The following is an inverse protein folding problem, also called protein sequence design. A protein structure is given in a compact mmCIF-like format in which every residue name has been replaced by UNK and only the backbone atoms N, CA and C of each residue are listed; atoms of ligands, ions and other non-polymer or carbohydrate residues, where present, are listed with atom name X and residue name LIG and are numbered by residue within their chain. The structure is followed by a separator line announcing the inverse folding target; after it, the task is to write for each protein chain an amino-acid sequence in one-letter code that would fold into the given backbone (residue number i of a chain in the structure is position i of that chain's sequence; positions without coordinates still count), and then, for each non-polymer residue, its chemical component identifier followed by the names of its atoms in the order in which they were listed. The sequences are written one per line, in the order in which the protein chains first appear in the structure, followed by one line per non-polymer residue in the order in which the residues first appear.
data_IF_185333779803
#
_entry.id   IF_185333779803
#
_cell.length_a   1.000
_cell.length_b   1.000
_cell.length_c   1.000
_cell.angle_alpha   90.00
_cell.angle_beta   90.00
_cell.angle_gamma   90.00
#
_symmetry.space_group_name_H-M   'P 1'
#
loop_
_entity.id
_entity.type
_entity.pdbx_description
1 polymer ?
#
# COMPACT_ATOMS: atom_id res chain seq x y z
N UNK A 1 -28.32 3.92 55.05
CA UNK A 1 -27.14 4.22 54.22
C UNK A 1 -27.73 3.69 52.76
N UNK A 2 -27.88 3.94 51.56
CA UNK A 2 -28.31 3.82 50.52
C UNK A 2 -27.11 3.58 49.52
N UNK A 3 -26.54 2.89 49.17
CA UNK A 3 -25.44 2.53 47.69
C UNK A 3 -26.43 2.01 46.52
N UNK A 4 -26.19 3.10 45.11
CA UNK A 4 -26.50 3.16 43.78
C UNK A 4 -25.56 1.41 43.68
N UNK A 5 -26.60 0.86 42.64
CA UNK A 5 -25.85 0.00 41.78
C UNK A 5 -24.65 0.70 40.45
N UNK A 6 -24.13 0.40 40.63
CA UNK A 6 -23.33 0.79 38.69
C UNK A 6 -23.57 0.12 37.99
N UNK A 7 -24.19 0.30 37.08
CA UNK A 7 -24.43 -0.56 35.72
C UNK A 7 -23.53 -0.11 34.97
N UNK A 8 -22.50 -0.50 34.41
CA UNK A 8 -21.16 -0.92 33.52
C UNK A 8 -21.90 -1.60 32.08
N UNK A 9 -21.95 -0.28 30.98
CA UNK A 9 -22.67 -0.96 30.16
C UNK A 9 -21.16 -1.05 29.27
N UNK A 10 -20.34 -2.15 29.14
CA UNK A 10 -19.86 -2.47 28.81
C UNK A 10 -20.12 -2.65 26.89
N UNK A 11 -19.69 -1.33 26.05
CA UNK A 11 -19.84 -1.25 24.74
C UNK A 11 -18.78 -2.90 24.32
N UNK A 12 -19.62 -3.65 23.67
CA UNK A 12 -19.11 -4.69 23.12
C UNK A 12 -18.27 -4.01 21.61
N UNK A 13 -17.12 -4.04 21.62
CA UNK A 13 -15.84 -3.79 20.07
C UNK A 13 -16.21 -4.84 20.02
N UNK A 14 -17.11 -4.80 18.56
CA UNK A 14 -16.86 -5.66 17.58
C UNK A 14 -15.45 -6.21 16.70
N UNK A 15 -15.63 -7.36 17.13
CA UNK A 15 -14.43 -7.77 17.00
C UNK A 15 -13.99 -7.67 15.60
N UNK A 16 -12.96 -7.42 14.78
CA UNK A 16 -12.81 -7.22 13.28
C UNK A 16 -12.75 -8.74 12.56
N UNK A 17 -14.24 -8.96 11.36
CA UNK A 17 -14.55 -9.84 10.70
C UNK A 17 -12.88 -10.34 10.25
N UNK A 18 -12.35 -11.21 10.62
CA UNK A 18 -11.45 -12.17 10.23
C UNK A 18 -11.36 -11.97 8.32
N UNK A 19 -10.37 -11.18 7.94
CA UNK A 19 -11.01 -10.61 6.37
C UNK A 19 -9.86 -11.91 5.57
N UNK A 20 -10.62 -12.58 5.46
CA UNK A 20 -9.67 -13.72 4.54
C UNK A 20 -9.77 -13.81 2.97
N UNK A 21 -9.00 -14.47 2.30
CA UNK A 21 -9.18 -14.46 0.46
C UNK A 21 -9.70 -16.15 0.83
N UNK A 22 -9.68 -16.98 2.00
CA UNK A 22 -10.12 -17.99 2.26
C UNK A 22 -11.59 -18.28 1.81
N UNK A 23 -12.18 -18.75 1.11
CA UNK A 23 -13.41 -19.28 1.20
C UNK A 23 -14.21 -18.31 0.35
N UNK A 24 -13.93 -17.53 -0.48
CA UNK A 24 -13.92 -16.53 -1.64
C UNK A 24 -13.76 -17.72 -2.93
N UNK A 25 -14.82 -17.62 -3.44
CA UNK A 25 -14.67 -18.11 -4.97
C UNK A 25 -14.93 -16.58 -6.20
N UNK A 26 -12.84 -16.87 -6.30
CA UNK A 26 -12.53 -15.26 -6.98
C UNK A 26 -12.98 -15.01 -8.09
N UNK A 27 -13.60 -16.71 -8.98
CA UNK A 27 -14.00 -16.16 -10.49
C UNK A 27 -15.73 -15.82 -10.29
N UNK A 28 -16.42 -15.72 -9.20
CA UNK A 28 -17.39 -15.84 -9.38
C UNK A 28 -17.28 -14.12 -8.78
N UNK A 29 -16.71 -14.02 -7.64
CA UNK A 29 -16.11 -12.50 -7.12
C UNK A 29 -15.41 -11.31 -8.66
N UNK A 30 -14.41 -12.11 -9.06
CA UNK A 30 -14.21 -11.17 -10.13
C UNK A 30 -15.23 -10.72 -11.56
N UNK A 31 -16.03 -11.91 -11.63
CA UNK A 31 -16.92 -11.74 -13.14
C UNK A 31 -18.44 -10.67 -12.30
N UNK A 32 -18.11 -10.37 -10.88
CA UNK A 32 -19.46 -9.73 -9.81
C UNK A 32 -18.31 -8.35 -10.24
N UNK A 33 -17.43 -7.72 -9.73
CA UNK A 33 -16.81 -6.76 -9.69
C UNK A 33 -16.41 -5.93 -11.45
N UNK A 34 -16.16 -6.85 -12.19
CA UNK A 34 -16.11 -6.45 -13.49
C UNK A 34 -17.07 -5.27 -13.78
N UNK A 35 -18.25 -5.61 -13.34
CA UNK A 35 -19.46 -4.57 -13.78
C UNK A 35 -19.72 -3.41 -12.90
N UNK A 36 -18.53 -3.34 -12.01
CA UNK A 36 -18.78 -2.26 -10.93
C UNK A 36 -17.63 -1.17 -11.69
N UNK A 37 -18.04 0.15 -10.88
CA UNK A 37 -16.78 1.35 -11.27
C UNK A 37 -15.50 0.47 -10.26
N UNK A 38 -14.58 1.57 -10.46
CA UNK A 38 -13.55 1.80 -9.90
C UNK A 38 -14.02 1.97 -8.38
N UNK A 39 -14.83 2.97 -7.74
CA UNK A 39 -14.71 3.17 -6.48
C UNK A 39 -15.56 2.28 -5.44
N UNK A 40 -16.77 1.34 -6.54
CA UNK A 40 -17.14 0.31 -6.37
C UNK A 40 -16.43 -1.27 -5.62
N UNK A 41 -15.35 -1.13 -6.46
CA UNK A 41 -14.56 -2.25 -6.30
C UNK A 41 -13.53 -2.05 -5.16
N UNK A 42 -13.51 -1.12 -5.00
CA UNK A 42 -12.21 -0.28 -4.11
C UNK A 42 -13.23 -0.11 -2.62
N UNK A 43 -14.50 0.07 -2.21
CA UNK A 43 -15.33 0.21 -1.61
C UNK A 43 -15.90 -1.55 -1.16
N UNK A 44 -16.36 -2.31 -1.96
CA UNK A 44 -15.86 -3.58 -1.64
C UNK A 44 -15.00 -4.20 -1.01
N UNK A 45 -13.73 -4.00 -1.26
CA UNK A 45 -12.39 -4.20 -1.10
C UNK A 45 -12.04 -3.91 0.45
N UNK A 46 -12.70 -2.96 0.96
CA UNK A 46 -12.85 -2.12 2.39
C UNK A 46 -13.39 -3.03 2.93
N UNK A 47 -14.74 -3.02 2.51
CA UNK A 47 -16.02 -3.83 3.06
C UNK A 47 -15.51 -4.97 3.62
N UNK A 48 -14.91 -6.10 2.64
CA UNK A 48 -14.47 -7.00 2.85
C UNK A 48 -13.14 -7.55 3.40
N UNK A 49 -12.11 -6.38 3.69
CA UNK A 49 -10.62 -6.62 3.72
C UNK A 49 -10.48 -6.12 5.23
N UNK A 50 -11.18 -4.65 5.10
CA UNK A 50 -10.68 -3.43 6.14
C UNK A 50 -8.99 -2.98 6.58
N UNK A 51 -9.08 -2.99 7.63
CA UNK A 51 -7.21 -2.30 7.65
C UNK A 51 -6.97 -3.41 7.24
N UNK A 52 -6.52 -4.44 6.96
CA UNK A 52 -6.21 -5.49 5.68
C UNK A 52 -5.16 -5.23 4.37
N UNK A 53 -6.21 -3.86 3.81
CA UNK A 53 -6.04 -3.36 2.65
C UNK A 53 -5.03 -2.35 2.94
N UNK A 54 -4.13 -2.64 1.84
CA UNK A 54 -2.76 -1.47 1.42
C UNK A 54 -2.94 -1.20 0.14
N UNK A 55 -2.25 0.11 -0.49
CA UNK A 55 -2.34 0.50 -1.46
C UNK A 55 -0.65 0.93 -2.07
N UNK A 56 -0.59 -0.23 -2.44
CA UNK A 56 1.11 -0.09 -3.55
C UNK A 56 1.04 1.38 -4.75
N UNK A 57 2.29 2.20 -4.72
CA UNK A 57 1.99 3.24 -5.23
C UNK A 57 3.33 3.36 -6.08
N UNK A 58 3.85 3.74 -7.31
CA UNK A 58 4.77 3.90 -7.84
C UNK A 58 5.28 5.72 -7.86
N UNK A 59 4.40 6.14 -7.53
CA UNK A 59 4.50 7.82 -8.11
C UNK A 59 4.36 8.47 -9.56
N UNK A 60 4.04 7.62 -10.48
CA UNK A 60 3.92 7.39 -11.80
C UNK A 60 3.50 8.82 -12.02
N UNK A 61 2.96 9.09 -13.38
CA UNK A 61 2.28 10.42 -13.61
C UNK A 61 0.47 10.42 -13.17
N UNK A 62 -0.07 9.24 -13.31
CA UNK A 62 -1.37 8.79 -12.89
C UNK A 62 -1.60 8.63 -11.67
N UNK A 63 -0.70 8.32 -10.33
CA UNK A 63 -0.92 7.84 -8.92
C UNK A 63 -1.84 8.65 -8.21
N UNK A 64 -2.33 9.97 -8.70
CA UNK A 64 -2.81 10.67 -7.72
C UNK A 64 -3.98 10.19 -8.06
N UNK A 65 -4.37 9.98 -9.37
CA UNK A 65 -6.14 9.38 -9.04
C UNK A 65 -6.35 8.35 -8.01
N UNK A 66 -5.53 7.30 -8.49
CA UNK A 66 -5.63 6.38 -7.18
C UNK A 66 -5.38 6.41 -5.95
N UNK A 67 -3.96 7.36 -5.72
CA UNK A 67 -4.49 8.39 -4.05
C UNK A 67 -5.13 8.40 -3.88
N UNK A 68 -6.21 9.68 -4.74
CA UNK A 68 -7.04 9.83 -4.26
C UNK A 68 -8.26 9.16 -3.50
N UNK A 69 -8.64 8.93 -5.04
CA UNK A 69 -10.06 7.43 -5.08
C UNK A 69 -9.86 7.22 -3.48
N UNK A 70 -8.71 6.27 -3.49
CA UNK A 70 -8.62 5.77 -2.30
C UNK A 70 -8.25 6.28 -0.79
N UNK A 71 -8.17 7.04 -0.50
CA UNK A 71 -8.07 7.86 0.79
C UNK A 71 -8.94 8.52 0.95
N UNK A 72 -9.88 8.73 -0.08
CA UNK A 72 -11.32 9.31 0.07
C UNK A 72 -12.58 8.23 0.77
N UNK A 73 -11.73 7.13 0.45
CA UNK A 73 -12.87 5.73 0.49
C UNK A 73 -12.46 5.42 2.22
N UNK A 74 -10.63 5.03 2.33
CA UNK A 74 -10.34 4.50 3.11
C UNK A 74 -8.87 5.73 3.89
N UNK A 75 -9.38 6.83 4.66
CA UNK A 75 -8.43 7.79 4.62
C UNK A 75 -7.30 7.28 5.72
N UNK A 76 -7.27 6.74 6.28
CA UNK A 76 -5.71 5.88 6.98
C UNK A 76 -5.31 4.46 5.95
N UNK A 77 -5.79 4.77 4.94
CA UNK A 77 -5.42 3.45 4.46
C UNK A 77 -3.30 3.55 3.99
N UNK A 78 -2.86 2.11 4.74
CA UNK A 78 -1.51 2.30 4.05
C UNK A 78 -0.37 2.39 3.12
N UNK A 79 -0.18 3.50 2.36
CA UNK A 79 0.68 3.56 1.06
C UNK A 79 2.14 3.65 0.85
N UNK A 80 2.45 2.29 -0.04
CA UNK A 80 3.12 1.50 0.06
C UNK A 80 4.26 2.36 -0.81
N UNK A 81 5.50 2.83 -0.65
CA UNK A 81 6.60 3.23 -1.65
C UNK A 81 7.04 2.53 -1.88
N UNK A 82 8.06 1.91 -3.31
CA UNK A 82 9.22 1.33 -2.93
C UNK A 82 10.44 1.92 -3.39
N UNK A 83 11.45 2.91 -2.76
CA UNK A 83 12.07 3.70 -3.01
C UNK A 83 13.37 2.95 -3.30
N UNK A 84 13.69 3.35 -4.88
CA UNK A 84 15.22 2.16 -4.96
C UNK A 84 16.78 3.25 -4.93
N UNK A 85 16.49 4.66 -4.71
CA UNK A 85 17.35 5.38 -4.64
C UNK A 85 17.81 6.32 -5.67
N UNK A 86 16.97 5.66 -7.04
CA UNK A 86 17.25 6.42 -8.17
C UNK A 86 15.81 6.96 -8.71
N UNK A 87 15.11 7.05 -7.90
CA UNK A 87 13.75 8.09 -8.45
C UNK A 87 14.46 9.33 -8.99
N UNK A 88 13.28 10.31 -9.59
CA UNK A 88 14.07 11.08 -10.32
C UNK A 88 13.34 11.87 -9.28
N UNK A 89 14.79 13.29 -9.13
CA UNK A 89 14.08 14.47 -8.08
C UNK A 89 12.73 14.72 -8.45
N UNK A 90 11.69 14.91 -9.56
CA UNK A 90 10.85 15.68 -9.40
C UNK A 90 9.55 14.33 -8.82
N UNK A 91 9.77 13.65 -8.67
CA UNK A 91 9.33 11.97 -8.15
C UNK A 91 9.25 12.32 -6.78
N UNK A 92 10.47 12.52 -6.42
CA UNK A 92 10.30 12.68 -4.97
C UNK A 92 9.58 13.89 -4.39
N UNK A 93 9.84 14.90 -4.78
CA UNK A 93 8.98 16.22 -4.89
C UNK A 93 7.41 16.02 -4.91
N UNK A 94 6.77 15.09 -5.82
CA UNK A 94 5.55 14.84 -6.16
C UNK A 94 4.74 14.08 -5.01
N UNK A 95 5.86 12.80 -4.44
CA UNK A 95 5.67 12.42 -3.19
C UNK A 95 5.12 13.18 -2.05
N UNK A 96 6.12 14.12 -1.74
CA UNK A 96 5.99 14.80 -0.93
C UNK A 96 4.71 15.63 -0.88
N UNK A 97 4.54 16.45 -2.15
CA UNK A 97 3.35 17.30 -2.52
C UNK A 97 2.02 16.49 -2.65
N UNK A 98 1.99 15.06 -2.67
CA UNK A 98 0.82 14.27 -2.88
C UNK A 98 0.45 13.90 -1.21
N UNK A 99 1.68 13.28 -0.65
CA UNK A 99 1.48 13.30 0.88
C UNK A 99 1.09 14.30 1.62
N UNK A 100 1.59 15.38 1.25
CA UNK A 100 1.03 16.57 2.18
C UNK A 100 -0.61 16.84 1.90
N UNK A 101 -0.76 16.89 0.43
CA UNK A 101 -2.30 17.21 0.44
C UNK A 101 -3.32 16.22 0.03
N UNK A 102 -2.81 14.96 0.11
CA UNK A 102 -3.71 13.68 0.81
C UNK A 102 -4.22 13.59 2.06
N UNK A 103 -2.87 13.54 2.85
CA UNK A 103 -2.37 13.18 4.12
C UNK A 103 -2.35 11.85 4.08
N UNK A 104 -1.50 11.47 2.77
CA UNK A 104 -1.42 9.64 3.04
C UNK A 104 -0.78 9.29 4.03
N UNK A 105 -0.78 8.07 4.54
CA UNK A 105 -0.08 7.37 5.41
C UNK A 105 0.96 6.24 5.02
N UNK A 106 2.08 7.29 4.81
CA UNK A 106 2.99 6.75 3.09
C UNK A 106 4.03 6.12 4.53
N UNK A 107 4.16 4.82 3.47
CA UNK A 107 4.89 3.51 4.35
C UNK A 107 6.44 3.66 3.15
N UNK A 108 7.92 4.36 3.61
CA UNK A 108 8.79 3.77 2.50
C UNK A 108 9.55 2.73 2.86
N UNK A 109 9.33 1.69 1.78
CA UNK A 109 10.68 0.89 1.79
C UNK A 109 11.56 0.62 0.59
N UNK A 110 12.78 0.11 1.07
CA UNK A 110 14.24 0.47 0.80
C UNK A 110 14.86 -0.91 0.61
N UNK A 111 15.78 -0.88 -0.22
CA UNK A 111 16.89 -2.00 -0.06
C UNK A 111 17.59 -2.09 1.21
N UNK A 112 18.13 -2.95 2.02
CA UNK A 112 19.12 -2.52 2.91
C UNK A 112 20.46 -2.18 2.52
N UNK A 113 20.89 -1.84 1.25
CA UNK A 113 21.78 -1.63 1.03
C UNK A 113 21.63 -0.56 0.24
N UNK A 114 22.29 0.59 0.49
CA UNK A 114 22.10 1.65 -0.07
C UNK A 114 22.37 2.24 -1.29
N UNK A 115 21.99 2.65 -2.45
CA UNK A 115 22.79 2.92 -4.00
C UNK A 115 23.97 2.99 -4.23
N UNK A 116 24.68 3.90 -3.46
CA UNK A 116 26.41 3.79 -3.46
C UNK A 116 27.08 2.40 -3.23
N UNK A 117 26.14 1.72 -1.98
CA UNK A 117 26.99 0.65 -1.52
C UNK A 117 26.55 -0.48 -2.55
N UNK A 118 25.54 -0.76 -3.34
CA UNK A 118 25.16 -1.81 -4.30
C UNK A 118 26.30 -1.44 -5.47
N UNK A 119 26.74 0.16 -5.92
CA UNK A 119 27.62 0.05 -7.21
C UNK A 119 28.56 -0.23 -6.71
N UNK A 120 29.37 0.28 -5.21
CA UNK A 120 30.43 -0.73 -5.09
C UNK A 120 30.89 -1.70 -5.37
N UNK A 121 29.54 -2.97 -5.04
CA UNK A 121 30.07 -4.05 -4.54
C UNK A 121 29.55 -4.76 -5.74
N UNK A 122 28.53 -4.18 -6.64
CA UNK A 122 28.13 -5.06 -8.01
C UNK A 122 28.62 -4.25 -9.33
N UNK A 123 29.23 -2.67 -9.42
CA UNK A 123 28.93 -1.98 -9.88
C UNK A 123 27.32 -1.71 -10.55
N UNK A 124 27.33 -0.96 -11.31
CA UNK A 124 25.88 -0.66 -12.23
C UNK A 124 24.92 -1.98 -13.06
N UNK A 125 24.28 -2.13 -11.72
CA UNK A 125 23.41 -3.84 -12.52
C UNK A 125 22.99 -3.57 -13.39
N UNK A 126 22.33 -2.10 -14.08
CA UNK A 126 21.57 -1.91 -15.21
C UNK A 126 22.29 -1.82 -16.45
N UNK A 127 23.49 -1.62 -16.73
CA UNK A 127 24.20 -1.79 -17.25
C UNK A 127 24.87 -3.67 -17.77
N UNK A 128 24.71 -4.05 -17.08
CA UNK A 128 25.09 -5.78 -17.14
C UNK A 128 23.61 -6.33 -17.98
N UNK A 129 23.38 -5.79 -18.47
CA UNK A 129 22.72 -6.63 -19.10
C UNK A 129 21.07 -7.12 -18.61
N UNK A 130 20.32 -8.61 -19.01
CA UNK A 130 18.85 -8.61 -18.44
C UNK A 130 19.03 -9.37 -16.85
N UNK A 131 20.38 -10.42 -16.65
CA UNK A 131 20.87 -11.21 -14.99
C UNK A 131 20.74 -9.53 -14.71
N UNK A 132 21.62 -8.65 -15.08
CA UNK A 132 21.73 -7.62 -13.93
C UNK A 132 20.75 -6.54 -13.65
N UNK A 133 19.76 -6.01 -14.62
CA UNK A 133 18.53 -5.59 -14.34
C UNK A 133 17.30 -6.56 -13.19
N UNK A 134 17.76 -8.02 -13.93
CA UNK A 134 16.88 -9.02 -13.12
C UNK A 134 17.06 -8.93 -11.46
N UNK A 135 18.49 -8.91 -11.20
CA UNK A 135 19.05 -8.86 -9.47
C UNK A 135 18.47 -7.44 -9.21
N UNK A 136 19.11 -6.55 -9.78
CA UNK A 136 18.78 -5.21 -9.27
C UNK A 136 17.41 -4.88 -9.13
N UNK A 137 16.07 -5.39 -9.78
CA UNK A 137 15.00 -5.54 -9.31
C UNK A 137 14.40 -6.45 -8.11
N UNK A 138 15.49 -7.56 -8.36
CA UNK A 138 14.98 -8.16 -6.90
C UNK A 138 15.34 -7.80 -5.52
N UNK A 139 16.78 -6.61 -5.60
CA UNK A 139 16.94 -6.18 -4.49
C UNK A 139 16.77 -4.67 -4.58
N UNK A 140 15.55 -3.75 -4.91
CA UNK A 140 15.29 -2.88 -5.03
C UNK A 140 13.87 -2.50 -5.47
N UNK A 141 13.35 -3.88 -5.55
CA UNK A 141 11.78 -3.80 -5.87
C UNK A 141 11.07 -4.89 -4.99
N UNK A 142 11.79 -6.13 -5.10
CA UNK A 142 10.85 -7.34 -5.29
C UNK A 142 10.60 -8.06 -3.64
N UNK A 143 12.18 -7.83 -3.11
CA UNK A 143 12.50 -7.61 -1.56
C UNK A 143 12.21 -6.85 -0.93
N UNK A 144 12.53 -5.56 -1.08
CA UNK A 144 11.56 -4.64 -0.31
C UNK A 144 9.90 -4.69 -0.07
N UNK A 145 8.82 -5.56 -0.87
CA UNK A 145 7.52 -5.62 -1.17
C UNK A 145 7.01 -6.51 -0.60
N UNK A 146 8.18 -7.58 -0.43
CA UNK A 146 7.72 -8.85 0.09
C UNK A 146 7.54 -8.81 2.04
#
# INVERSE_FOLDING_TARGET
MSSPAQSTVEGEASQPKQASLHGLNLAEVNAQLEKQSATERVQWAHDHFGNQVVLSSSFGAQAAVCLHMATTIMPDIPVILVDTGYLFPETYQFIDDLTERLKLNLRTYRAPMSPAWQEARFGKLWEQGVEGITTYNQMNKVEPMR
#
